data_IF_137426396938
#
_entry.id   IF_137426396938
#
_cell.length_a   1.000
_cell.length_b   1.000
_cell.length_c   1.000
_cell.angle_alpha   90.00
_cell.angle_beta   90.00
_cell.angle_gamma   90.00
#
_symmetry.space_group_name_H-M   'P 1'
#
loop_
_entity.id
_entity.type
_entity.pdbx_description
1 polymer ?
#
# COMPACT_ATOMS: atom_id res chain seq x y z
N UNK A 1 9.16 14.89 -15.94
CA UNK A 1 8.27 14.95 -14.93
C UNK A 1 8.67 14.13 -13.31
N UNK A 2 8.66 14.91 -12.67
CA UNK A 2 8.58 14.86 -11.32
C UNK A 2 7.28 14.02 -10.96
N UNK A 3 7.23 12.78 -10.83
CA UNK A 3 5.85 12.39 -10.20
C UNK A 3 5.93 12.71 -8.86
N UNK A 4 5.10 12.96 -8.09
CA UNK A 4 4.80 13.83 -6.85
C UNK A 4 5.00 12.39 -5.85
N UNK A 5 5.79 12.25 -5.00
CA UNK A 5 6.22 11.24 -4.13
C UNK A 5 4.63 10.69 -3.17
N UNK A 6 3.85 11.59 -3.06
CA UNK A 6 2.60 11.32 -2.26
C UNK A 6 1.65 10.80 -3.24
N UNK A 7 1.78 10.90 -4.63
CA UNK A 7 0.07 10.86 -5.89
C UNK A 7 -0.20 9.29 -5.47
N UNK A 8 0.64 8.86 -5.79
CA UNK A 8 0.44 6.90 -5.53
C UNK A 8 -0.45 6.56 -4.26
N UNK A 9 0.22 6.71 -3.22
CA UNK A 9 -0.23 6.80 -1.88
C UNK A 9 -1.37 7.15 -2.06
N UNK A 10 -2.08 8.60 -2.27
CA UNK A 10 -3.06 9.17 -2.12
C UNK A 10 -4.12 8.37 -3.33
N UNK A 11 -3.81 8.39 -3.96
CA UNK A 11 -5.07 7.37 -5.40
C UNK A 11 -5.32 5.90 -3.99
N UNK A 12 -4.39 5.31 -3.50
CA UNK A 12 -4.94 4.28 -3.20
C UNK A 12 -5.69 4.53 -1.82
N UNK A 13 -5.24 5.39 -1.15
CA UNK A 13 -6.08 5.86 0.32
C UNK A 13 -7.29 6.41 -0.30
N UNK A 14 -7.59 6.86 -1.45
CA UNK A 14 -8.99 7.42 -2.51
C UNK A 14 -10.03 5.62 -2.57
N UNK A 15 -9.39 4.84 -2.87
CA UNK A 15 -9.72 3.46 -3.37
C UNK A 15 -10.37 3.11 -1.85
N UNK A 16 -9.19 3.01 -0.42
CA UNK A 16 -9.82 2.35 0.72
C UNK A 16 -10.94 3.35 0.84
N UNK A 17 -10.96 4.95 0.81
CA UNK A 17 -12.29 5.52 1.67
C UNK A 17 -13.64 5.40 1.01
N UNK A 18 -13.44 4.79 -0.38
CA UNK A 18 -14.74 4.75 -1.83
C UNK A 18 -15.35 3.31 -1.25
N UNK A 19 -14.55 2.34 0.00
CA UNK A 19 -14.52 1.13 -0.04
C UNK A 19 -14.38 0.37 -1.33
N UNK A 20 -13.74 0.82 -2.23
CA UNK A 20 -13.37 -0.12 -3.48
C UNK A 20 -11.75 -0.93 -2.64
N UNK A 21 -12.27 -1.81 -1.72
CA UNK A 21 -11.03 -2.75 -1.77
C UNK A 21 -10.30 -3.52 -2.62
N UNK A 22 -10.70 -4.49 -3.06
CA UNK A 22 -10.41 -5.19 -4.74
C UNK A 22 -9.41 -4.38 -5.47
N UNK A 23 -9.75 -3.11 -5.89
CA UNK A 23 -8.96 -2.26 -6.73
C UNK A 23 -7.61 -1.68 -5.65
N UNK A 24 -8.10 -1.06 -4.50
CA UNK A 24 -6.79 -1.06 -3.28
C UNK A 24 -6.01 -2.33 -3.09
N UNK A 25 -6.35 -3.60 -2.95
CA UNK A 25 -5.50 -4.62 -3.00
C UNK A 25 -4.49 -4.98 -4.46
N UNK A 26 -5.15 -4.67 -5.08
CA UNK A 26 -4.70 -4.53 -6.77
C UNK A 26 -3.58 -3.95 -6.68
N UNK A 27 -3.83 -2.55 -6.72
CA UNK A 27 -2.91 -1.26 -6.13
C UNK A 27 -1.96 -1.50 -5.48
N UNK A 28 -1.94 -1.99 -4.22
CA UNK A 28 -0.77 -2.59 -3.21
C UNK A 28 0.22 -3.43 -3.81
N UNK A 29 -0.17 -4.63 -4.26
CA UNK A 29 0.18 -5.74 -5.05
C UNK A 29 1.24 -5.14 -6.03
N UNK A 30 0.54 -4.17 -6.53
CA UNK A 30 1.95 -3.47 -8.07
C UNK A 30 2.75 -2.14 -7.58
N UNK A 31 2.53 -2.50 -6.01
CA UNK A 31 3.41 -1.18 -5.44
C UNK A 31 4.93 -0.51 -6.18
N UNK A 32 4.92 0.64 -6.87
CA UNK A 32 6.30 1.25 -7.16
C UNK A 32 7.64 1.04 -6.52
N UNK A 33 7.21 1.54 -5.37
CA UNK A 33 8.50 1.27 -4.31
C UNK A 33 7.60 1.31 -3.05
N UNK A 34 9.29 0.97 -2.37
CA UNK A 34 8.52 0.73 -0.80
C UNK A 34 8.68 1.55 0.27
N UNK A 35 8.92 2.75 -0.46
CA UNK A 35 8.70 4.53 -0.03
C UNK A 35 6.82 4.43 -0.43
N UNK A 36 6.76 4.28 -1.33
CA UNK A 36 5.00 4.22 -1.36
C UNK A 36 4.52 3.78 -0.39
N UNK A 37 4.70 2.63 -0.44
CA UNK A 37 3.83 1.40 0.64
C UNK A 37 4.03 2.14 2.23
N UNK A 38 5.15 2.64 2.30
CA UNK A 38 5.26 3.24 3.98
C UNK A 38 4.52 4.36 3.68
N UNK A 39 4.61 5.44 2.95
CA UNK A 39 3.49 6.13 2.84
C UNK A 39 2.13 6.10 3.10
N UNK A 40 1.75 5.23 2.13
CA UNK A 40 0.11 4.68 2.13
C UNK A 40 -0.11 4.16 3.81
N UNK A 41 0.67 3.50 4.25
CA UNK A 41 0.46 2.97 6.18
C UNK A 41 0.37 4.08 6.56
N UNK A 42 1.32 5.35 6.38
CA UNK A 42 1.01 6.53 7.09
C UNK A 42 -0.18 7.20 7.24
N UNK A 43 -0.71 7.31 6.22
CA UNK A 43 -2.15 7.58 6.07
C UNK A 43 -3.53 6.52 6.48
N UNK A 44 -3.03 5.27 6.29
CA UNK A 44 -4.23 4.58 6.80
C UNK A 44 -4.23 4.70 8.34
N UNK A 45 -3.03 4.94 9.02
CA UNK A 45 -2.87 5.01 10.00
C UNK A 45 -3.70 6.35 10.83
N UNK A 46 -4.01 7.41 10.39
CA UNK A 46 -4.93 8.17 10.06
C UNK A 46 -6.40 7.95 10.31
N UNK A 47 -7.00 7.23 9.64
CA UNK A 47 -8.31 6.16 9.76
C UNK A 47 -8.92 5.69 10.64
N UNK A 48 -10.06 5.66 11.33
CA UNK A 48 -11.00 5.19 12.50
C UNK A 48 -10.51 3.56 12.03
N UNK A 49 -10.02 2.88 13.31
CA UNK A 49 -9.73 1.59 13.16
C UNK A 49 -10.68 0.32 13.20
N UNK A 50 -11.09 -0.07 12.33
CA UNK A 50 -11.91 -1.26 11.91
C UNK A 50 -11.18 -2.25 11.46
N UNK A 51 -12.21 -3.45 11.45
CA UNK A 51 -11.28 -4.93 11.20
C UNK A 51 -10.86 -5.24 10.24
N UNK A 52 -12.09 -4.59 9.32
CA UNK A 52 -11.06 -4.79 7.58
C UNK A 52 -10.14 -3.53 7.29
N UNK A 53 -10.24 -2.42 8.26
CA UNK A 53 -8.54 -1.49 7.99
C UNK A 53 -7.60 -2.47 8.78
N UNK A 54 -7.58 -3.16 9.77
CA UNK A 54 -6.51 -3.66 9.93
C UNK A 54 -6.05 -5.34 9.26
N UNK A 55 -7.34 -5.55 8.64
CA UNK A 55 -7.16 -6.76 7.21
C UNK A 55 -6.14 -6.07 6.85
N UNK A 56 -6.32 -5.08 6.29
CA UNK A 56 -5.61 -4.34 5.07
C UNK A 56 -4.60 -3.31 5.38
N UNK A 57 -4.18 -3.25 6.63
CA UNK A 57 -3.13 -2.69 6.93
C UNK A 57 -2.09 -4.12 7.21
N UNK A 58 -2.36 -5.23 7.79
CA UNK A 58 -1.48 -5.92 7.66
C UNK A 58 -0.98 -6.80 6.12
N UNK A 59 -2.17 -6.86 5.55
CA UNK A 59 -1.42 -6.77 3.86
C UNK A 59 -0.75 -6.26 3.06
N UNK A 60 -0.42 -4.94 3.63
CA UNK A 60 0.06 -3.79 3.21
C UNK A 60 1.44 -4.03 3.94
N UNK A 61 1.98 -4.51 5.43
CA UNK A 61 2.71 -4.72 5.95
C UNK A 61 3.48 -5.99 5.16
N UNK A 62 2.39 -6.88 4.58
CA UNK A 62 3.23 -8.21 4.39
C UNK A 62 3.61 -7.78 2.80
N UNK A 63 3.30 -6.76 1.73
CA UNK A 63 3.58 -6.10 0.93
C UNK A 63 4.97 -5.51 0.65
N UNK A 64 4.32 -4.56 2.06
CA UNK A 64 6.39 -3.68 1.99
C UNK A 64 7.28 -4.49 2.29
N UNK A 65 6.91 -5.60 2.84
CA UNK A 65 8.26 -6.41 3.85
C UNK A 65 8.84 -7.40 2.36
N UNK A 66 7.93 -8.01 1.68
CA UNK A 66 7.92 -8.47 0.14
C UNK A 66 8.98 -7.45 -0.91
N UNK A 67 8.13 -6.33 -0.99
CA UNK A 67 9.24 -4.89 -1.48
C UNK A 67 10.20 -5.18 -1.55
N UNK A 68 10.64 -4.84 0.22
CA UNK A 68 11.98 -4.84 0.93
C UNK A 68 12.93 -5.60 0.37
N UNK A 69 12.50 -6.95 0.40
CA UNK A 69 13.28 -8.23 -0.06
C UNK A 69 14.36 -8.39 -0.54
N UNK A 70 15.94 -8.74 -0.61
CA UNK A 70 16.66 -8.26 -1.59
C UNK A 70 16.14 -9.69 -2.64
N UNK A 71 16.55 -8.84 -4.02
CA UNK A 71 16.05 -9.10 -4.89
C UNK A 71 16.86 -10.96 -5.49
N UNK A 72 17.51 -11.50 -5.02
CA UNK A 72 18.24 -12.65 -4.65
C UNK A 72 16.97 -13.79 -4.13
N UNK A 73 16.51 -13.39 -3.52
CA UNK A 73 15.03 -14.47 -3.30
C UNK A 73 14.28 -14.33 -4.01
N UNK A 74 14.09 -13.06 -5.37
CA UNK A 74 12.98 -13.33 -6.01
C UNK A 74 13.60 -14.06 -7.73
N UNK A 75 14.30 -15.22 -7.25
CA UNK A 75 14.45 -15.87 -8.71
C UNK A 75 12.96 -16.26 -9.38
N UNK A 76 13.33 -16.46 -10.96
CA UNK A 76 12.48 -16.76 -11.84
C UNK A 76 11.72 -17.95 -11.90
#
# INVERSE_FOLDING_TARGET
MARNKNEWANKVLMLVRSGNTDAAVAQIKVAPTVGDVTRLQALLEQLPSTPALRQLQQFVEEERAMLAAPRLHRAP
#
